data_IF_354697932754
#
_entry.id   IF_354697932754
#
_cell.length_a   1.000
_cell.length_b   1.000
_cell.length_c   1.000
_cell.angle_alpha   90.00
_cell.angle_beta   90.00
_cell.angle_gamma   90.00
#
_symmetry.space_group_name_H-M   'P 1'
#
loop_
_entity.id
_entity.type
_entity.pdbx_description
1 polymer ?
#
# COMPACT_ATOMS: atom_id res chain seq x y z
N UNK A 1 12.35 3.15 -10.08
CA UNK A 1 10.88 3.58 -10.01
C UNK A 1 10.88 1.95 -9.12
N UNK A 2 10.37 0.90 -9.96
CA UNK A 2 9.84 -0.28 -8.51
C UNK A 2 10.64 -0.48 -7.78
N UNK A 3 12.38 -0.90 -7.93
CA UNK A 3 12.97 -0.95 -6.56
C UNK A 3 13.00 0.17 -5.40
N UNK A 4 12.31 1.28 -5.69
CA UNK A 4 12.08 2.17 -4.96
C UNK A 4 10.45 1.94 -4.09
N UNK A 5 9.48 1.38 -4.72
CA UNK A 5 8.10 1.47 -4.25
C UNK A 5 8.49 0.26 -3.34
N UNK A 6 9.65 -0.52 -3.96
CA UNK A 6 9.64 -2.35 -3.30
C UNK A 6 10.56 -1.95 -1.75
N UNK A 7 11.09 -0.79 -2.17
CA UNK A 7 12.03 -0.37 -0.87
C UNK A 7 10.97 -0.12 0.46
N UNK A 8 10.16 1.14 -0.08
CA UNK A 8 9.11 1.94 0.89
C UNK A 8 7.82 0.70 1.43
N UNK A 9 7.80 -0.66 0.40
CA UNK A 9 6.96 -1.32 0.99
C UNK A 9 6.98 -2.74 1.72
N UNK A 10 8.72 -3.01 1.56
CA UNK A 10 8.91 -4.36 1.95
C UNK A 10 10.38 -4.12 3.00
N UNK A 11 11.33 -2.82 2.41
CA UNK A 11 12.46 -3.44 3.06
C UNK A 11 12.30 -2.05 4.17
N UNK A 12 11.01 -1.37 4.13
CA UNK A 12 11.40 0.22 5.57
C UNK A 12 9.92 -0.95 6.42
N UNK A 13 10.42 -0.61 7.73
CA UNK A 13 9.46 -1.13 8.65
C UNK A 13 8.42 0.37 8.99
N UNK A 14 7.02 -0.01 9.79
CA UNK A 14 5.91 0.42 9.33
C UNK A 14 6.25 1.85 10.31
N UNK A 15 7.10 1.63 11.20
CA UNK A 15 7.41 3.03 11.75
C UNK A 15 8.59 4.26 10.96
N UNK A 16 9.18 3.73 10.66
CA UNK A 16 10.68 4.32 9.79
C UNK A 16 9.40 4.45 8.36
N UNK A 17 8.67 4.10 7.83
CA UNK A 17 7.83 4.60 7.07
C UNK A 17 7.15 5.81 7.45
N UNK A 18 6.12 5.54 8.71
CA UNK A 18 5.48 6.95 8.91
C UNK A 18 6.00 8.02 9.38
N UNK A 19 7.38 7.54 9.78
CA UNK A 19 8.19 9.01 10.35
C UNK A 19 8.98 9.74 9.09
N UNK A 20 8.80 9.10 8.01
CA UNK A 20 9.84 9.97 6.66
C UNK A 20 9.13 9.89 5.80
N UNK A 21 7.69 9.70 5.28
CA UNK A 21 7.04 9.57 4.53
C UNK A 21 6.77 10.93 3.96
N UNK A 22 6.68 11.87 4.83
CA UNK A 22 6.56 13.36 4.88
C UNK A 22 7.89 14.01 3.47
N UNK A 23 9.05 13.45 4.73
CA UNK A 23 10.23 14.42 3.57
C UNK A 23 10.34 12.99 2.79
N UNK A 24 10.04 12.01 2.31
CA UNK A 24 10.05 11.40 1.40
C UNK A 24 9.27 11.88 0.05
N UNK A 25 7.75 12.53 0.28
CA UNK A 25 7.35 12.76 -0.67
C UNK A 25 7.92 13.84 -1.27
N UNK A 26 8.31 14.73 -0.45
CA UNK A 26 8.97 16.35 -0.48
C UNK A 26 10.42 15.93 -1.66
N UNK A 27 11.02 14.72 -1.06
CA UNK A 27 12.01 14.30 -2.21
C UNK A 27 12.15 13.65 -3.40
N UNK A 28 10.93 13.13 -3.19
CA UNK A 28 10.45 11.95 -4.45
C UNK A 28 8.90 12.31 -4.89
N UNK A 29 8.88 13.45 -5.62
CA UNK A 29 7.61 13.90 -5.41
C UNK A 29 6.52 13.16 -6.80
N UNK A 30 7.43 12.64 -7.44
CA UNK A 30 7.32 11.51 -8.73
C UNK A 30 6.26 10.48 -8.18
N UNK A 31 6.37 10.18 -7.36
CA UNK A 31 5.49 8.68 -6.77
C UNK A 31 3.97 9.51 -6.03
N UNK A 32 3.40 8.85 -6.48
CA UNK A 32 1.81 9.46 -5.58
C UNK A 32 1.36 8.88 -4.30
N UNK A 33 1.93 9.94 -3.54
CA UNK A 33 1.49 9.96 -2.00
C UNK A 33 0.47 10.40 -1.28
N UNK A 34 -0.82 9.99 -1.95
CA UNK A 34 -1.86 10.44 -2.08
C UNK A 34 -2.54 9.15 -1.07
N UNK A 35 -3.29 9.30 -0.60
CA UNK A 35 -4.59 8.37 0.07
C UNK A 35 -5.50 8.82 0.70
N UNK A 36 -6.28 8.25 0.60
CA UNK A 36 -7.75 8.11 1.60
C UNK A 36 -8.04 7.44 2.80
N UNK A 37 -6.28 6.88 3.03
CA UNK A 37 -6.35 5.89 4.19
C UNK A 37 -7.01 4.47 4.05
N UNK A 38 -7.90 4.19 5.16
CA UNK A 38 -8.64 2.98 5.06
C UNK A 38 -10.12 3.11 4.32
N UNK A 39 -9.93 2.97 3.29
CA UNK A 39 -11.10 3.16 2.22
C UNK A 39 -12.11 1.84 3.06
N UNK A 40 -12.15 1.32 4.06
CA UNK A 40 -13.43 0.37 4.81
C UNK A 40 -14.01 0.75 4.82
N UNK A 41 -15.47 0.68 4.52
CA UNK A 41 -16.59 1.29 4.36
C UNK A 41 -17.37 1.56 5.90
N UNK A 42 -16.99 0.76 6.95
CA UNK A 42 -17.58 -0.03 7.74
C UNK A 42 -17.34 0.96 9.04
N UNK A 43 -15.87 1.06 9.05
CA UNK A 43 -15.16 1.10 10.41
C UNK A 43 -14.04 2.51 10.66
N UNK A 44 -13.55 2.82 9.30
CA UNK A 44 -12.61 3.70 9.06
C UNK A 44 -11.17 3.51 9.47
N UNK A 45 -10.35 4.16 10.03
CA UNK A 45 -9.41 4.08 10.37
C UNK A 45 -8.79 4.00 11.53
N UNK A 46 -9.33 4.06 12.24
CA UNK A 46 -9.22 4.09 13.83
C UNK A 46 -10.21 3.49 14.68
N UNK A 47 -10.39 3.33 15.60
CA UNK A 47 -11.45 2.96 16.63
C UNK A 47 -11.01 2.58 18.16
N UNK A 48 -11.63 2.40 19.28
CA UNK A 48 -11.11 1.77 20.52
C UNK A 48 -9.67 1.10 21.05
N UNK A 49 -10.02 0.12 19.80
CA UNK A 49 -9.01 -1.04 20.14
C UNK A 49 -7.74 -1.29 18.78
N UNK A 50 -7.88 0.17 18.11
CA UNK A 50 -7.10 0.13 17.10
C UNK A 50 -6.72 1.20 16.10
N UNK A 51 -5.68 1.61 16.04
CA UNK A 51 -5.30 2.79 14.45
C UNK A 51 -4.47 1.95 13.27
N UNK A 52 -5.09 1.80 11.94
CA UNK A 52 -3.87 1.61 10.59
C UNK A 52 -3.88 2.53 10.19
N UNK A 53 -3.89 3.43 10.13
CA UNK A 53 -3.46 4.89 9.49
C UNK A 53 -2.60 4.89 8.75
N UNK A 54 -1.26 4.47 9.48
CA UNK A 54 0.12 3.81 8.84
C UNK A 54 0.18 2.73 7.74
N UNK A 55 -0.38 1.93 8.20
CA UNK A 55 -0.53 0.63 7.35
C UNK A 55 -1.68 0.69 6.54
N UNK A 56 -2.51 1.17 6.10
CA UNK A 56 -3.22 2.43 4.99
C UNK A 56 -2.79 3.05 4.44
N UNK A 57 -1.94 4.18 4.66
CA UNK A 57 -1.29 4.45 4.04
C UNK A 57 -0.39 4.03 3.26
N UNK A 58 0.58 3.03 3.75
CA UNK A 58 1.37 2.56 2.99
C UNK A 58 1.12 1.24 1.75
N UNK A 59 -0.14 0.66 2.62
CA UNK A 59 -0.88 0.05 1.45
C UNK A 59 -1.74 0.84 0.09
N UNK A 60 -2.03 2.52 0.39
CA UNK A 60 -2.18 3.14 -0.70
C UNK A 60 -1.03 3.43 -1.53
N UNK A 61 0.02 3.65 -0.77
CA UNK A 61 1.19 4.13 -1.60
C UNK A 61 1.39 2.76 -2.71
N UNK A 62 1.33 1.67 -2.47
CA UNK A 62 1.59 0.56 -2.95
C UNK A 62 0.41 0.68 -4.58
N UNK A 63 -0.58 0.53 -4.13
CA UNK A 63 -1.63 0.27 -5.26
C UNK A 63 -1.71 1.87 -6.02
N UNK A 64 -1.60 2.53 -5.33
CA UNK A 64 -1.48 3.89 -6.55
C UNK A 64 -0.19 3.75 -7.56
N UNK A 65 0.97 3.77 -6.70
CA UNK A 65 2.32 3.68 -7.90
C UNK A 65 2.50 2.58 -8.49
N UNK A 66 1.97 0.87 -8.32
CA UNK A 66 2.24 0.03 -9.78
C UNK A 66 1.44 0.60 -10.28
N UNK A 67 -0.21 1.41 -10.02
CA UNK A 67 -0.89 1.12 -11.43
C UNK A 67 -0.06 2.73 -12.43
N UNK A 68 0.38 3.32 -11.34
CA UNK A 68 1.31 4.61 -12.22
C UNK A 68 2.35 4.08 -12.87
N UNK A 69 3.15 2.74 -12.87
CA UNK A 69 4.08 2.42 -13.28
C UNK A 69 3.61 1.87 -14.47
N UNK A 70 2.31 0.72 -14.58
CA UNK A 70 2.03 0.68 -15.96
C UNK A 70 1.42 1.49 -16.93
N UNK A 71 0.94 2.67 -16.37
CA UNK A 71 0.64 4.22 -17.33
C UNK A 71 1.44 4.43 -17.91
N UNK A 72 3.05 4.42 -16.95
CA UNK A 72 4.11 4.95 -17.64
C UNK A 72 5.02 3.95 -18.65
N UNK A 73 4.92 3.09 -18.27
CA UNK A 73 6.16 2.08 -18.49
C UNK A 73 5.23 1.13 -19.17
N UNK A 74 3.98 0.70 -19.59
CA UNK A 74 3.43 -1.01 -19.60
C UNK A 74 2.64 -0.51 -21.26
N UNK A 75 3.74 -0.40 -22.20
CA UNK A 75 2.87 -0.29 -23.63
C UNK A 75 3.79 -1.26 -24.61
N UNK A 76 3.41 -1.39 -25.72
CA UNK A 76 4.13 -1.80 -26.88
C UNK A 76 5.44 -1.25 -27.06
N UNK A 77 6.37 -2.16 -27.84
CA UNK A 77 7.30 -1.25 -28.46
C UNK A 77 8.27 -0.13 -28.05
N UNK A 78 8.17 -0.41 -26.40
CA UNK A 78 8.93 0.52 -25.37
C UNK A 78 10.86 0.41 -25.49
N UNK A 79 11.36 1.66 -25.89
CA UNK A 79 12.52 1.48 -26.19
C UNK A 79 13.48 2.20 -24.79
N UNK A 80 14.70 1.74 -24.02
CA UNK A 80 15.03 2.02 -23.13
C UNK A 80 14.61 3.41 -22.89
N UNK A 81 14.21 3.72 -21.92
CA UNK A 81 14.25 5.54 -21.54
C UNK A 81 12.80 6.07 -22.18
N UNK A 82 11.99 5.25 -22.59
CA UNK A 82 11.10 5.91 -23.37
C UNK A 82 10.00 5.86 -22.04
N UNK A 83 8.20 6.89 -22.39
CA UNK A 83 7.55 6.28 -21.51
C UNK A 83 5.91 6.01 -22.66
N UNK A 84 4.93 5.68 -21.85
CA UNK A 84 3.87 5.56 -22.30
C UNK A 84 3.14 6.50 -23.16
N UNK A 85 2.37 6.93 -24.25
CA UNK A 85 1.63 7.52 -24.42
C UNK A 85 -0.04 7.84 -23.33
N UNK A 86 -0.82 8.48 -23.43
CA UNK A 86 -1.87 8.39 -22.70
C UNK A 86 -2.70 7.44 -22.90
N UNK A 87 -3.06 6.79 -24.21
CA UNK A 87 -3.90 5.75 -24.44
C UNK A 87 -3.26 4.43 -24.49
N UNK A 88 -1.98 4.46 -24.60
CA UNK A 88 -1.15 3.47 -25.34
C UNK A 88 -0.80 2.21 -24.13
N UNK A 89 -1.02 2.03 -23.12
CA UNK A 89 -0.61 1.64 -21.70
C UNK A 89 -1.69 0.45 -21.58
N UNK A 90 -1.40 -0.54 -20.42
CA UNK A 90 -2.42 -1.59 -20.43
C UNK A 90 -1.57 -1.73 -18.91
N UNK A 91 -2.97 -2.42 -17.91
CA UNK A 91 -2.08 -3.27 -16.65
C UNK A 91 -1.67 -4.51 -16.66
N UNK A 92 -0.68 -5.20 -16.01
CA UNK A 92 -0.73 -6.34 -15.87
C UNK A 92 1.35 -6.75 -15.64
N UNK A 93 2.10 -5.37 -16.02
CA UNK A 93 3.86 -5.86 -16.11
C UNK A 93 3.98 -5.39 -14.75
N UNK A 94 3.29 -4.56 -13.95
CA UNK A 94 3.59 -3.65 -12.77
C UNK A 94 2.31 -3.83 -11.31
N UNK A 95 1.16 -3.52 -12.39
CA UNK A 95 0.06 -3.88 -11.56
C UNK A 95 -0.54 -5.25 -11.62
N UNK A 96 -0.42 -6.41 -11.00
CA UNK A 96 -1.09 -7.75 -11.47
C UNK A 96 -1.35 -8.30 -10.39
N UNK A 97 -1.98 -9.31 -9.87
CA UNK A 97 -2.76 -9.88 -8.74
C UNK A 97 -1.36 -10.63 -7.97
N UNK A 98 -0.12 -11.03 -8.27
CA UNK A 98 0.66 -11.33 -7.22
C UNK A 98 1.51 -10.03 -6.61
N UNK A 99 1.62 -8.54 -7.32
CA UNK A 99 2.19 -7.53 -6.84
C UNK A 99 0.95 -7.12 -5.65
N UNK A 100 -0.13 -7.24 -6.07
CA UNK A 100 -1.89 -6.93 -5.05
C UNK A 100 -1.35 -8.12 -3.85
N UNK A 101 -1.19 -9.12 -3.94
CA UNK A 101 -1.03 -10.15 -2.94
C UNK A 101 0.19 -10.08 -2.19
N UNK A 102 0.98 -9.36 -2.57
CA UNK A 102 2.09 -9.02 -1.84
C UNK A 102 2.15 -7.78 -0.78
N UNK A 103 1.23 -6.73 -1.79
CA UNK A 103 0.94 -5.52 -0.83
C UNK A 103 0.03 -5.67 0.24
N UNK A 104 -1.53 -6.83 -0.22
CA UNK A 104 -2.41 -6.87 0.82
C UNK A 104 -1.44 -7.43 1.92
N UNK A 105 -0.98 -8.47 2.02
CA UNK A 105 0.04 -9.39 2.67
C UNK A 105 0.84 -8.45 3.56
N UNK A 106 1.36 -7.61 3.33
CA UNK A 106 2.32 -6.55 3.99
C UNK A 106 1.81 -5.82 4.76
N UNK A 107 0.06 -4.96 4.61
CA UNK A 107 -0.64 -4.55 4.84
C UNK A 107 -1.00 -5.46 6.13
N UNK A 108 -1.38 -6.64 5.69
CA UNK A 108 -1.84 -7.61 7.18
C UNK A 108 -0.45 -7.30 7.99
N UNK A 109 0.85 -7.83 7.57
CA UNK A 109 2.01 -7.19 8.53
C UNK A 109 2.08 -6.19 9.46
N UNK A 110 1.71 -5.31 8.84
CA UNK A 110 2.13 -3.70 9.33
C UNK A 110 0.68 -3.29 10.40
N UNK A 111 -0.46 -4.07 10.03
CA UNK A 111 -1.44 -3.97 11.20
C UNK A 111 -1.30 -5.08 12.69
N UNK A 112 -0.77 -6.08 12.42
CA UNK A 112 -0.03 -7.04 13.27
C UNK A 112 1.21 -6.36 13.86
N UNK A 113 1.82 -6.00 13.55
CA UNK A 113 2.97 -4.88 14.34
C UNK A 113 2.38 -3.57 14.86
N UNK A 114 1.30 -2.99 13.94
CA UNK A 114 0.65 -1.90 15.06
C UNK A 114 -0.24 -2.34 16.15
N UNK A 115 -0.54 -3.40 16.30
CA UNK A 115 -1.16 -4.80 16.91
C UNK A 115 -0.02 -5.01 18.64
N UNK A 116 0.64 -5.31 18.23
CA UNK A 116 2.35 -5.93 19.16
C UNK A 116 2.11 -4.88 20.48
N UNK A 117 2.45 -4.00 19.60
CA UNK A 117 2.06 -2.40 20.70
C UNK A 117 1.61 -2.42 22.28
N UNK A 118 0.66 -3.32 21.97
CA UNK A 118 -0.16 -2.94 22.93
C UNK A 118 -0.66 -3.70 23.85
N UNK A 119 -1.88 -3.35 24.87
CA UNK A 119 -1.64 -4.45 26.32
C UNK A 119 -2.47 -5.45 25.85
N UNK A 120 -2.01 -6.47 26.53
CA UNK A 120 -2.49 -7.72 26.30
C UNK A 120 -3.89 -8.11 25.74
N UNK A 121 -4.98 -7.59 26.78
CA UNK A 121 -6.35 -7.51 26.69
C UNK A 121 -6.66 -6.68 25.25
N UNK A 122 -5.81 -5.30 24.90
CA UNK A 122 -6.80 -4.45 23.98
C UNK A 122 -6.12 -5.17 22.51
N UNK A 123 -4.82 -6.04 22.87
CA UNK A 123 -3.80 -6.80 21.02
C UNK A 123 -5.03 -7.43 20.68
N UNK A 124 -5.30 -8.70 21.61
CA UNK A 124 -6.55 -9.72 20.64
C UNK A 124 -7.80 -8.91 20.17
N UNK A 125 -8.11 -7.76 20.24
CA UNK A 125 -9.25 -7.22 19.82
C UNK A 125 -8.57 -6.34 18.54
N UNK A 126 -7.21 -5.71 18.59
CA UNK A 126 -6.66 -5.32 17.39
C UNK A 126 -6.13 -6.52 16.65
N UNK A 127 -6.34 -7.54 16.70
CA UNK A 127 -5.89 -8.71 15.60
C UNK A 127 -6.69 -8.99 14.96
N UNK A 128 -7.91 -9.12 15.83
CA UNK A 128 -9.32 -9.22 14.98
C UNK A 128 -9.64 -7.86 13.75
N UNK A 129 -9.58 -6.83 14.18
CA UNK A 129 -9.45 -5.78 13.06
C UNK A 129 -8.73 -5.90 12.35
N UNK A 130 -7.46 -6.57 12.38
CA UNK A 130 -6.57 -6.88 11.43
C UNK A 130 -6.94 -7.47 10.68
N UNK A 131 -7.68 -9.14 10.81
CA UNK A 131 -8.38 -9.80 10.25
C UNK A 131 -9.38 -9.10 9.32
N UNK A 132 -9.91 -8.58 9.77
CA UNK A 132 -11.23 -8.34 9.10
C UNK A 132 -10.70 -7.18 8.22
N UNK A 133 -9.84 -6.62 7.72
CA UNK A 133 -9.45 -5.16 6.98
C UNK A 133 -8.53 -6.18 6.00
N UNK A 134 -7.29 -6.83 6.51
CA UNK A 134 -7.30 -7.93 5.20
C UNK A 134 -8.21 -8.76 4.65
N UNK A 135 -9.36 -9.14 5.09
CA UNK A 135 -10.08 -10.25 3.99
C UNK A 135 -10.91 -8.50 3.23
N UNK A 136 -11.49 -7.50 4.21
CA UNK A 136 -12.47 -6.72 2.86
C UNK A 136 -10.76 -6.39 1.68
N UNK A 137 -10.26 -5.88 1.82
CA UNK A 137 -9.40 -5.77 0.98
C UNK A 137 -9.12 -6.61 -0.33
N UNK A 138 -9.24 -8.19 0.13
CA UNK A 138 -8.80 -9.35 -0.68
C UNK A 138 -10.41 -9.20 -1.25
N UNK A 139 -11.45 -8.85 -0.79
CA UNK A 139 -12.73 -9.11 -1.19
C UNK A 139 -12.91 -7.92 -2.39
N UNK A 140 -12.55 -6.60 -2.23
CA UNK A 140 -13.19 -5.90 -3.07
C UNK A 140 -11.95 -5.08 -3.79
N UNK A 141 -10.77 -5.56 -3.97
CA UNK A 141 -9.86 -5.29 -5.13
C UNK A 141 -10.05 -5.70 -6.66
N UNK A 142 -10.96 -7.15 -5.90
CA UNK A 142 -11.15 -8.37 -7.41
C UNK A 142 -10.00 -9.15 -7.00
N UNK A 143 -10.02 -10.32 -8.05
CA UNK A 143 -8.63 -10.94 -8.16
C UNK A 143 -7.62 -10.58 -8.95
#
# INVERSE_FOLDING_TARGET
DLTYIESVLFSTSLRDFDQSRIKWRRQQPWFDWTTDSCSVPIIGNEGRSFNFASACRRHDFGYRNLKLLDRRYSCAGLTTGSICDANSWSYGRYWNAEQRSRIDEQFQRDMFETCATRARTKRVRCEVWAITFFQSVRTIGGP
#
